data_IF_903366514723
#
_entry.id   IF_903366514723
#
_cell.length_a   1.000
_cell.length_b   1.000
_cell.length_c   1.000
_cell.angle_alpha   90.00
_cell.angle_beta   90.00
_cell.angle_gamma   90.00
#
_symmetry.space_group_name_H-M   'P 1'
#
loop_
_entity.id
_entity.type
_entity.pdbx_description
1 polymer ?
#
# COMPACT_ATOMS: atom_id res chain seq x y z
N UNK A 1 -47.97 -5.05 12.82
CA UNK A 1 -47.42 -4.39 11.76
C UNK A 1 -46.47 -3.67 12.06
N UNK A 2 -45.13 -4.05 12.24
CA UNK A 2 -43.90 -3.26 12.90
C UNK A 2 -43.73 -2.15 11.68
N UNK A 3 -43.44 -1.04 11.56
CA UNK A 3 -43.62 -0.08 10.90
C UNK A 3 -41.89 0.29 11.19
N UNK A 4 -40.96 -0.47 10.45
CA UNK A 4 -39.13 -0.24 10.43
C UNK A 4 -39.07 1.19 10.28
N UNK A 5 -38.16 1.94 11.08
CA UNK A 5 -37.29 3.20 10.38
C UNK A 5 -37.17 3.54 8.62
N UNK A 6 -37.54 4.29 8.38
CA UNK A 6 -36.87 3.96 6.58
C UNK A 6 -36.00 4.29 5.96
N UNK A 7 -35.31 3.55 5.91
CA UNK A 7 -33.82 3.79 4.99
C UNK A 7 -33.86 5.15 4.06
N UNK A 8 -33.69 6.28 4.91
CA UNK A 8 -33.02 7.34 4.40
C UNK A 8 -32.20 6.95 2.74
N UNK A 9 -32.67 7.39 2.15
CA UNK A 9 -32.26 7.22 0.52
C UNK A 9 -31.47 8.54 0.44
N UNK A 10 -29.86 8.21 0.26
CA UNK A 10 -29.05 8.97 0.24
C UNK A 10 -29.36 9.25 -0.76
N UNK A 11 -29.31 10.52 -1.28
CA UNK A 11 -29.08 10.79 -2.95
C UNK A 11 -27.42 11.16 -3.03
N UNK A 12 -27.48 10.78 -4.07
CA UNK A 12 -26.24 10.53 -4.76
C UNK A 12 -25.78 12.39 -4.66
N UNK A 13 -25.94 13.05 -5.05
CA UNK A 13 -25.93 14.86 -4.57
C UNK A 13 -25.55 14.91 -3.41
N UNK A 14 -26.27 14.00 -2.33
CA UNK A 14 -25.97 14.49 -0.79
C UNK A 14 -24.31 13.79 -0.38
N UNK A 15 -24.14 12.84 -1.11
CA UNK A 15 -22.56 11.93 -1.25
C UNK A 15 -21.57 13.26 -1.80
N UNK A 16 -21.57 13.42 -2.76
CA UNK A 16 -20.97 14.48 -3.94
C UNK A 16 -20.62 15.88 -2.83
N UNK A 17 -21.60 16.33 -2.24
CA UNK A 17 -21.37 17.15 -0.82
C UNK A 17 -20.58 17.22 0.18
N UNK A 18 -20.45 16.12 0.33
CA UNK A 18 -19.79 16.03 1.78
C UNK A 18 -18.54 14.89 1.52
N UNK A 19 -18.18 15.13 0.09
CA UNK A 19 -16.94 14.52 -0.29
C UNK A 19 -15.83 15.65 -0.83
N UNK A 20 -14.85 15.37 0.53
CA UNK A 20 -13.57 16.73 0.48
C UNK A 20 -12.83 16.05 -0.47
N UNK A 21 -12.75 17.14 -1.47
CA UNK A 21 -11.54 17.02 -2.65
C UNK A 21 -10.21 17.64 -2.59
N UNK A 22 -8.95 17.06 -2.93
CA UNK A 22 -7.69 17.72 -2.34
C UNK A 22 -6.83 17.08 -3.66
N UNK A 23 -6.06 18.09 -3.74
CA UNK A 23 -4.91 17.57 -4.85
C UNK A 23 -3.76 17.25 -4.10
N UNK A 24 -3.52 16.13 -4.95
CA UNK A 24 -2.44 14.92 -4.12
C UNK A 24 -1.86 14.34 -5.25
N UNK A 25 -0.43 13.41 -4.72
CA UNK A 25 -0.08 13.07 -6.07
C UNK A 25 -0.50 11.23 -5.67
N UNK A 26 -0.32 9.97 -6.40
CA UNK A 26 -0.28 8.53 -6.60
C UNK A 26 -0.04 8.62 -5.17
N UNK A 27 1.86 8.46 -5.00
CA UNK A 27 2.25 8.23 -3.81
C UNK A 27 1.55 8.69 -1.85
N UNK A 28 0.92 9.67 -2.17
CA UNK A 28 0.24 10.25 -1.16
C UNK A 28 -0.97 9.81 -1.42
N UNK A 29 -1.54 9.24 -1.88
CA UNK A 29 -3.06 8.40 -2.25
C UNK A 29 -3.10 7.15 -1.75
N UNK A 30 -1.73 6.29 -2.51
CA UNK A 30 -1.64 4.93 -1.60
C UNK A 30 -1.25 5.36 -0.63
N UNK A 31 -0.62 6.09 0.18
CA UNK A 31 -0.55 5.73 1.55
C UNK A 31 -1.34 6.38 2.45
N UNK A 32 -2.42 6.85 1.88
CA UNK A 32 -3.53 7.63 2.78
C UNK A 32 -4.72 5.98 3.07
N UNK A 33 -4.40 5.47 2.01
CA UNK A 33 -5.61 4.26 2.06
C UNK A 33 -4.70 3.15 2.81
N UNK A 34 -3.50 2.78 2.49
CA UNK A 34 -2.27 1.70 3.01
C UNK A 34 -2.24 1.92 4.77
N UNK A 35 -2.13 3.59 5.35
CA UNK A 35 -2.32 3.78 6.45
C UNK A 35 -3.49 3.12 7.27
N UNK A 36 -4.52 3.62 6.52
CA UNK A 36 -6.26 3.55 6.99
C UNK A 36 -6.48 2.25 7.77
N UNK A 37 -5.34 1.39 6.88
CA UNK A 37 -6.11 -0.53 6.79
C UNK A 37 -4.85 -1.32 7.35
N UNK A 38 -4.09 -0.75 7.69
CA UNK A 38 -2.54 -1.25 8.15
C UNK A 38 -1.97 -1.12 9.68
N UNK A 39 -1.91 -1.89 10.44
CA UNK A 39 -1.64 -1.71 11.90
C UNK A 39 0.36 -1.59 11.62
N UNK A 40 1.14 -2.05 10.96
CA UNK A 40 2.61 -1.97 10.49
C UNK A 40 2.25 -2.20 8.92
N UNK A 41 3.69 -0.62 8.95
CA UNK A 41 4.20 -0.60 7.42
C UNK A 41 6.09 -0.83 7.99
N UNK A 42 6.57 -2.36 7.13
CA UNK A 42 7.80 -2.56 7.43
C UNK A 42 8.64 -2.22 6.16
N UNK A 43 9.16 -1.29 5.91
CA UNK A 43 10.27 -0.40 4.81
C UNK A 43 11.32 -0.43 4.48
N UNK A 44 11.94 -0.22 3.27
CA UNK A 44 13.05 0.31 2.91
C UNK A 44 13.13 1.16 1.91
N UNK A 45 13.59 2.92 1.60
CA UNK A 45 13.20 3.85 0.93
C UNK A 45 14.11 3.66 -0.21
N UNK A 46 12.89 3.13 -1.45
CA UNK A 46 13.58 3.41 -2.92
C UNK A 46 12.48 4.72 -3.67
N UNK A 47 13.60 5.20 -4.18
CA UNK A 47 12.82 6.25 -5.40
C UNK A 47 11.78 5.55 -6.38
N UNK A 48 10.91 5.44 -6.82
CA UNK A 48 10.16 6.81 -6.53
C UNK A 48 8.81 6.55 -5.42
N UNK A 49 9.26 5.60 -4.32
CA UNK A 49 8.14 4.70 -3.91
C UNK A 49 8.13 5.63 -2.26
N UNK A 50 9.63 6.29 -2.26
CA UNK A 50 9.68 6.45 -0.65
C UNK A 50 8.68 8.09 0.07
N UNK A 51 8.60 8.43 -0.79
CA UNK A 51 7.34 9.42 -0.28
C UNK A 51 6.04 8.76 0.29
N UNK A 52 5.66 7.18 -0.18
CA UNK A 52 4.49 6.55 0.69
C UNK A 52 5.29 6.50 2.03
N UNK A 53 6.36 6.17 2.35
CA UNK A 53 6.86 5.94 3.57
C UNK A 53 7.09 6.94 4.52
N UNK A 54 7.45 8.35 3.70
CA UNK A 54 7.80 9.54 4.39
C UNK A 54 6.57 10.04 5.10
N UNK A 55 5.53 10.08 4.46
CA UNK A 55 3.86 10.54 4.84
C UNK A 55 3.38 9.75 5.93
N UNK A 56 3.91 8.09 5.55
CA UNK A 56 3.15 7.74 6.36
C UNK A 56 3.63 7.70 7.94
N UNK A 57 4.57 7.53 8.48
CA UNK A 57 6.15 8.19 9.41
C UNK A 57 5.78 9.32 9.90
N UNK A 58 5.34 10.96 9.04
CA UNK A 58 4.82 12.23 9.59
C UNK A 58 3.60 11.77 10.12
N UNK A 59 2.76 11.21 9.59
CA UNK A 59 1.48 10.89 10.22
C UNK A 59 1.73 10.01 11.59
N UNK A 60 2.01 8.99 11.44
CA UNK A 60 2.33 8.33 13.12
C UNK A 60 3.13 9.11 14.11
N UNK A 61 4.23 9.83 13.34
CA UNK A 61 4.57 10.69 14.31
C UNK A 61 3.51 11.75 15.31
N UNK A 62 3.08 12.35 14.13
CA UNK A 62 1.75 12.96 14.03
C UNK A 62 0.48 12.71 15.37
N UNK A 63 0.25 11.29 15.31
CA UNK A 63 -0.70 10.63 16.46
C UNK A 63 -1.69 10.34 15.50
N UNK A 64 -1.45 10.84 14.23
CA UNK A 64 -2.54 9.94 14.08
C UNK A 64 -2.89 8.21 13.64
N UNK A 65 -4.35 8.27 13.30
CA UNK A 65 -4.97 6.67 13.76
C UNK A 65 -5.36 6.04 12.54
N UNK A 66 -5.31 4.75 12.61
CA UNK A 66 -5.69 4.04 11.81
C UNK A 66 -7.73 3.63 11.89
N UNK A 67 -7.88 3.16 10.65
CA UNK A 67 -9.37 2.39 11.08
C UNK A 67 -9.65 1.89 12.36
N UNK A 68 -8.74 1.12 12.95
CA UNK A 68 -9.50 0.67 13.41
C UNK A 68 -8.56 1.28 15.27
N UNK A 69 -8.53 2.81 15.33
CA UNK A 69 -8.20 3.41 16.34
C UNK A 69 -6.60 3.28 16.79
N UNK A 70 -5.84 2.75 15.86
CA UNK A 70 -4.31 2.45 16.22
C UNK A 70 -3.31 3.48 15.50
N UNK A 71 -1.89 3.60 16.19
CA UNK A 71 -1.26 3.80 15.61
C UNK A 71 -0.26 2.73 14.65
N UNK A 72 -0.37 3.05 13.31
CA UNK A 72 0.78 2.74 12.49
C UNK A 72 1.93 2.84 13.08
N UNK A 73 2.69 1.20 13.12
CA UNK A 73 3.96 0.76 13.49
C UNK A 73 4.96 0.96 12.09
N UNK A 74 5.28 1.93 11.94
CA UNK A 74 6.50 2.32 11.04
C UNK A 74 7.70 1.20 11.77
N UNK A 75 8.43 0.56 10.29
CA UNK A 75 9.70 0.21 10.98
C UNK A 75 10.30 0.37 9.78
N UNK A 76 11.45 0.75 9.43
CA UNK A 76 12.63 0.85 8.30
C UNK A 76 13.70 -0.02 9.03
N UNK A 77 13.59 -1.04 7.60
CA UNK A 77 15.00 -2.20 7.80
C UNK A 77 16.14 -2.14 7.05
N UNK A 78 17.05 -2.28 7.16
CA UNK A 78 18.28 -2.50 6.42
C UNK A 78 18.36 -2.94 5.01
N UNK A 79 17.81 -3.48 4.10
CA UNK A 79 17.23 -3.54 2.81
C UNK A 79 15.45 -4.07 2.30
N UNK A 80 15.18 -4.21 1.53
CA UNK A 80 13.93 -4.73 0.69
C UNK A 80 13.77 -5.81 1.11
N UNK A 81 14.87 -6.90 1.41
CA UNK A 81 14.96 -8.41 1.72
C UNK A 81 14.13 -8.18 3.14
N UNK A 82 15.15 -7.25 3.64
CA UNK A 82 14.58 -7.31 5.51
C UNK A 82 12.87 -6.73 5.88
N UNK A 83 12.85 -5.62 4.54
CA UNK A 83 11.36 -5.06 5.46
C UNK A 83 10.57 -6.19 4.51
N UNK A 84 10.66 -7.33 3.46
CA UNK A 84 9.85 -8.54 3.71
C UNK A 84 9.46 -9.34 3.98
N UNK A 85 10.68 -9.59 5.31
CA UNK A 85 11.20 -10.61 5.72
C UNK A 85 10.00 -10.32 7.33
N UNK A 86 10.11 -8.69 7.57
CA UNK A 86 9.54 -8.44 8.59
C UNK A 86 7.99 -8.32 8.05
N UNK A 87 7.42 -7.83 6.78
CA UNK A 87 6.00 -8.03 6.30
C UNK A 87 5.96 -9.31 6.67
N UNK A 88 6.25 -10.29 6.33
CA UNK A 88 6.18 -12.05 6.64
C UNK A 88 5.86 -12.03 7.77
N UNK A 89 7.06 -11.91 9.00
CA UNK A 89 6.98 -12.28 10.04
C UNK A 89 5.85 -11.41 11.16
N UNK A 90 5.30 -10.06 10.59
CA UNK A 90 4.07 -9.52 11.10
C UNK A 90 2.68 -10.13 10.50
N UNK A 91 2.76 -10.25 9.22
CA UNK A 91 1.53 -11.00 9.15
C UNK A 91 1.37 -12.16 9.50
N UNK A 92 2.38 -13.22 9.76
CA UNK A 92 2.32 -14.33 10.40
C UNK A 92 1.92 -14.43 12.14
N UNK A 93 1.59 -13.15 12.88
CA UNK A 93 1.42 -12.68 14.14
C UNK A 93 0.37 -12.06 13.97
N UNK A 94 -0.75 -12.28 12.61
CA UNK A 94 -2.12 -11.60 12.69
C UNK A 94 -2.46 -9.80 12.59
N UNK A 95 -1.02 -9.15 12.46
CA UNK A 95 -0.89 -8.12 12.23
C UNK A 95 -1.31 -7.62 10.33
N UNK A 96 -2.14 -6.65 10.07
CA UNK A 96 -2.39 -6.26 9.11
C UNK A 96 -1.43 -5.35 8.49
N UNK A 97 -0.54 -6.00 7.77
CA UNK A 97 1.15 -5.15 7.40
C UNK A 97 1.29 -5.13 6.04
N UNK A 98 1.89 -3.61 5.57
CA UNK A 98 2.06 -3.25 4.16
C UNK A 98 3.57 -2.80 3.91
N UNK A 99 3.89 -2.72 2.92
CA UNK A 99 5.26 -2.48 2.69
C UNK A 99 5.31 -1.45 0.83
N UNK A 100 6.00 -0.63 0.83
CA UNK A 100 6.38 0.72 -0.50
C UNK A 100 7.58 0.42 -0.72
N UNK A 101 7.34 0.09 -1.86
CA UNK A 101 8.82 -0.32 -2.95
C UNK A 101 8.64 0.23 -4.17
N UNK A 102 9.72 -0.21 -5.10
CA UNK A 102 9.88 0.07 -6.43
C UNK A 102 10.93 -0.91 -7.00
N UNK A 103 11.46 -1.25 -8.06
CA UNK A 103 12.53 -1.63 -9.59
C UNK A 103 12.92 -2.69 -8.67
N UNK A 104 14.34 -2.48 -8.52
CA UNK A 104 15.10 -3.68 -7.51
C UNK A 104 14.83 -3.88 -6.08
N UNK A 105 14.16 -3.09 -5.71
CA UNK A 105 13.57 -3.25 -4.24
C UNK A 105 12.24 -4.24 -4.13
N UNK A 106 11.63 -3.95 -5.12
CA UNK A 106 10.53 -5.00 -5.65
C UNK A 106 11.09 -6.33 -5.98
N UNK A 107 12.08 -6.86 -6.70
CA UNK A 107 12.72 -7.95 -6.75
C UNK A 107 13.21 -8.44 -5.38
N UNK A 108 13.99 -7.74 -4.95
CA UNK A 108 14.91 -8.03 -3.55
C UNK A 108 13.51 -9.02 -2.71
N UNK A 109 12.13 -8.72 -3.12
CA UNK A 109 11.37 -9.12 -2.01
C UNK A 109 10.49 -10.49 -2.22
N UNK A 110 11.17 -10.63 -3.80
CA UNK A 110 10.80 -11.95 -4.54
C UNK A 110 10.65 -13.46 -3.66
N UNK A 111 11.89 -13.38 -2.66
CA UNK A 111 11.30 -15.11 -2.09
C UNK A 111 10.45 -14.99 -1.01
N UNK A 112 10.27 -13.68 -0.03
CA UNK A 112 9.37 -13.89 0.70
C UNK A 112 8.01 -13.53 0.06
N UNK A 113 7.99 -12.52 -0.75
CA UNK A 113 6.89 -12.75 -1.79
C UNK A 113 5.91 -14.43 -1.82
N UNK A 114 6.68 -15.11 -2.70
CA UNK A 114 6.40 -16.45 -2.60
C UNK A 114 5.95 -17.39 -1.41
N UNK A 115 6.46 -17.09 -0.52
CA UNK A 115 6.05 -17.52 1.07
C UNK A 115 4.54 -16.85 1.74
N UNK A 116 4.31 -15.65 1.29
CA UNK A 116 3.30 -15.06 1.63
C UNK A 116 2.10 -14.93 1.09
N UNK A 117 2.41 -15.77 -0.16
CA UNK A 117 1.39 -16.17 -1.41
C UNK A 117 1.27 -17.45 -1.30
N UNK A 118 1.98 -18.49 -0.58
CA UNK A 118 1.65 -19.82 -0.87
C UNK A 118 0.70 -20.21 1.11
N UNK A 119 1.44 -19.23 1.76
CA UNK A 119 1.07 -19.20 2.93
C UNK A 119 -0.75 -18.57 3.08
N UNK A 120 -0.75 -17.36 2.17
CA UNK A 120 -2.03 -17.27 1.86
C UNK A 120 -2.32 -15.74 2.94
N UNK A 121 -1.26 -15.66 3.36
CA UNK A 121 -1.19 -14.07 4.12
C UNK A 121 -2.01 -13.27 3.34
N UNK A 122 -2.58 -12.08 3.87
CA UNK A 122 -2.91 -10.74 3.74
C UNK A 122 -2.29 -9.60 3.42
N UNK A 123 -1.19 -9.95 2.70
CA UNK A 123 -0.09 -8.45 2.55
C UNK A 123 -0.33 -7.81 1.29
N UNK A 124 0.01 -6.05 1.61
CA UNK A 124 -0.34 -6.02 0.03
C UNK A 124 0.82 -4.99 0.49
N UNK A 125 1.22 -4.63 -0.46
CA UNK A 125 3.09 -3.92 -1.55
C UNK A 125 2.23 -2.92 -2.12
N UNK A 126 2.43 -1.63 -1.98
CA UNK A 126 2.49 -0.69 -2.73
C UNK A 126 3.53 -0.41 -3.41
N UNK A 127 3.63 -0.27 -5.07
CA UNK A 127 4.54 -0.03 -5.66
C UNK A 127 4.59 0.66 -6.46
N UNK A 128 5.11 1.35 -6.36
CA UNK A 128 5.81 2.84 -7.37
C UNK A 128 6.36 2.24 -9.10
N UNK A 129 6.42 1.40 -9.51
CA UNK A 129 6.65 0.96 -10.82
C UNK A 129 7.95 1.70 -11.79
N UNK A 130 8.81 1.19 -11.18
CA UNK A 130 10.26 1.68 -12.62
C UNK A 130 10.85 0.85 -12.82
N UNK A 131 11.50 1.30 -13.64
CA UNK A 131 11.94 0.44 -14.73
C UNK A 131 13.52 -0.15 -13.79
N UNK A 132 13.83 -1.35 -14.42
CA UNK A 132 15.00 -2.01 -13.83
C UNK A 132 16.25 -1.51 -14.23
N UNK A 133 17.38 -1.18 -13.05
CA UNK A 133 18.52 -0.62 -13.33
C UNK A 133 19.52 -2.59 -14.50
N UNK A 134 19.69 -1.93 -15.74
CA UNK A 134 20.56 -2.97 -16.19
C UNK A 134 22.05 -2.32 -16.68
N UNK A 135 21.98 -1.85 -17.94
CA UNK A 135 23.25 -0.89 -18.04
C UNK A 135 23.19 0.38 -16.79
N UNK A 136 22.64 1.13 -17.11
CA UNK A 136 22.07 2.81 -16.23
C UNK A 136 20.82 2.60 -15.43
N UNK A 137 21.22 3.62 -13.98
CA UNK A 137 19.74 3.69 -13.68
C UNK A 137 18.50 4.85 -13.88
N UNK A 138 17.73 3.61 -14.25
CA UNK A 138 16.99 4.92 -14.34
C UNK A 138 15.37 4.78 -13.49
N UNK A 139 14.98 6.13 -13.39
CA UNK A 139 13.66 6.32 -12.56
C UNK A 139 12.67 6.55 -13.10
N UNK A 140 12.44 6.45 -14.50
CA UNK A 140 11.17 6.59 -15.35
C UNK A 140 10.08 5.56 -15.11
N UNK A 141 9.01 5.34 -14.81
CA UNK A 141 7.78 4.82 -14.79
C UNK A 141 8.01 3.60 -15.95
N UNK A 142 7.76 1.93 -15.10
CA UNK A 142 7.78 1.34 -16.44
C UNK A 142 7.75 0.00 -15.04
N UNK A 143 6.57 -0.84 -16.15
CA UNK A 143 6.51 -2.50 -15.71
C UNK A 143 7.50 -3.48 -15.30
N UNK A 144 8.48 -3.57 -15.94
CA UNK A 144 9.74 -4.45 -15.45
C UNK A 144 9.48 -4.80 -14.19
N UNK A 145 9.53 -4.65 -13.04
CA UNK A 145 9.58 -4.71 -11.90
C UNK A 145 8.74 -5.48 -11.29
N UNK A 146 7.38 -5.09 -11.59
CA UNK A 146 5.88 -5.84 -11.13
C UNK A 146 5.62 -6.94 -12.48
N UNK A 147 6.15 -7.30 -13.39
CA UNK A 147 6.22 -8.11 -14.39
C UNK A 147 7.11 -8.93 -13.86
N UNK A 148 8.54 -8.63 -13.02
CA UNK A 148 9.56 -9.86 -12.68
C UNK A 148 8.75 -10.36 -11.70
N UNK A 149 7.92 -9.78 -10.93
CA UNK A 149 7.57 -10.30 -9.83
C UNK A 149 5.98 -10.80 -10.33
N UNK A 150 5.48 -11.12 -11.36
CA UNK A 150 4.05 -12.27 -11.90
C UNK A 150 3.48 -13.41 -11.36
N UNK A 151 5.28 -13.74 -11.06
CA UNK A 151 5.03 -15.66 -10.85
C UNK A 151 4.62 -15.52 -9.18
N UNK A 152 4.91 -14.61 -8.44
CA UNK A 152 4.74 -15.38 -7.18
C UNK A 152 3.33 -15.64 -6.53
N UNK A 153 2.59 -15.13 -7.25
CA UNK A 153 1.10 -15.91 -6.75
C UNK A 153 0.53 -14.21 -6.02
N UNK A 154 1.13 -13.45 -5.97
CA UNK A 154 0.26 -12.02 -5.74
C UNK A 154 -0.44 -11.50 -7.26
N UNK A 155 -1.97 -11.22 -6.40
CA UNK A 155 -2.57 -10.56 -7.12
C UNK A 155 -1.84 -8.93 -7.89
N UNK A 156 -2.54 -8.98 -9.05
CA UNK A 156 -1.14 -7.70 -9.18
C UNK A 156 -2.98 -6.34 -9.58
N UNK A 157 -2.78 -5.38 -9.33
CA UNK A 157 -3.77 -4.46 -9.77
C UNK A 157 -3.16 -2.60 -10.06
N UNK A 158 -3.35 -2.26 -11.44
CA UNK A 158 -2.73 -1.33 -12.01
C UNK A 158 -3.42 0.17 -12.35
N UNK A 159 -2.82 1.24 -11.91
CA UNK A 159 -3.85 2.44 -11.55
C UNK A 159 -3.57 2.97 -12.76
N UNK A 160 -3.76 4.28 -13.10
CA UNK A 160 -3.79 5.64 -14.26
C UNK A 160 -4.12 6.52 -13.46
N UNK A 161 -4.64 6.67 -12.36
CA UNK A 161 -4.94 8.14 -12.03
C UNK A 161 -4.77 8.17 -10.48
N UNK A 162 -4.56 8.69 -9.84
CA UNK A 162 -4.37 9.36 -8.45
C UNK A 162 -6.32 8.52 -7.65
N UNK A 163 -7.01 9.04 -8.42
CA UNK A 163 -8.46 8.32 -7.66
C UNK A 163 -8.17 6.81 -7.90
N UNK A 164 -8.16 6.46 -9.38
CA UNK A 164 -8.08 4.99 -9.07
C UNK A 164 -7.17 4.12 -8.36
N UNK A 165 -6.16 5.19 -7.68
CA UNK A 165 -4.99 4.48 -6.86
C UNK A 165 -5.85 3.89 -5.41
N UNK A 166 -6.40 4.95 -5.20
CA UNK A 166 -7.39 5.35 -3.55
C UNK A 166 -8.23 4.00 -3.90
N UNK A 167 -9.36 3.77 -5.20
CA UNK A 167 -10.31 3.03 -5.05
C UNK A 167 -9.18 1.62 -5.03
N UNK A 168 -8.28 1.54 -6.45
CA UNK A 168 -7.66 0.22 -5.96
C UNK A 168 -7.25 -0.31 -4.76
N UNK A 169 -6.08 0.60 -4.09
CA UNK A 169 -5.74 0.34 -3.03
C UNK A 169 -7.10 -0.26 -1.87
N UNK A 170 -7.82 0.46 -1.80
CA UNK A 170 -8.87 0.09 -1.01
C UNK A 170 -9.40 -1.30 -1.26
N UNK A 171 -9.29 -1.96 -2.35
CA UNK A 171 -10.00 -2.92 -2.73
C UNK A 171 -8.96 -3.93 -2.57
N UNK A 172 -7.51 -3.73 -2.47
CA UNK A 172 -6.23 -4.42 -2.17
C UNK A 172 -6.35 -4.88 -0.46
N UNK A 173 -7.48 -4.26 0.19
CA UNK A 173 -6.90 -4.13 2.02
C UNK A 173 -8.35 -4.74 1.67
#
# INVERSE_FOLDING_TARGET
MYTGPGIHQIHQEDILKMAKTMTIDGNTAAAHVAYAFSDVAAIYPITPSSPMAEVADEWAANGRTNLFGQKVRIAEMQSEAGAAGAVHGSLKAGALTTTFTASQGLLLMIPNMYKISGELLPGVFHVSARALAYHALSIFGDHSDVMGCRQTGFAMLSSASVQEVMDLALVTH
#
